data_IF_314003342556
#
_entry.id   IF_314003342556
#
_cell.length_a   1.000
_cell.length_b   1.000
_cell.length_c   1.000
_cell.angle_alpha   90.00
_cell.angle_beta   90.00
_cell.angle_gamma   90.00
#
_symmetry.space_group_name_H-M   'P 1'
#
loop_
_entity.id
_entity.type
_entity.pdbx_description
1 polymer ?
#
# COMPACT_ATOMS: atom_id res chain seq x y z
N UNK A 1 -43.85 -16.89 -14.58
CA UNK A 1 -43.23 -17.38 -12.96
C UNK A 1 -41.95 -16.60 -13.32
N UNK A 2 -41.78 -15.57 -13.99
CA UNK A 2 -40.13 -15.32 -14.07
C UNK A 2 -39.46 -14.08 -13.18
N UNK A 3 -40.25 -13.57 -11.51
CA UNK A 3 -39.62 -12.40 -11.41
C UNK A 3 -38.72 -13.31 -10.31
N UNK A 4 -39.25 -14.24 -9.70
CA UNK A 4 -37.31 -14.92 -8.22
C UNK A 4 -36.79 -15.10 -9.43
N UNK A 5 -36.60 -15.74 -10.47
CA UNK A 5 -35.62 -16.67 -11.05
C UNK A 5 -34.57 -15.02 -11.35
N UNK A 6 -35.30 -14.20 -11.89
CA UNK A 6 -34.66 -12.83 -12.42
C UNK A 6 -33.88 -11.73 -11.29
N UNK A 7 -34.54 -11.79 -10.16
CA UNK A 7 -34.10 -11.88 -8.97
C UNK A 7 -32.93 -12.01 -7.87
N UNK A 8 -32.99 -13.58 -8.07
CA UNK A 8 -32.05 -14.57 -7.65
C UNK A 8 -30.75 -14.48 -8.73
N UNK A 9 -30.80 -14.17 -10.07
CA UNK A 9 -29.94 -14.01 -11.11
C UNK A 9 -29.08 -12.30 -10.69
N UNK A 10 -30.00 -11.35 -10.06
CA UNK A 10 -29.38 -10.43 -10.31
C UNK A 10 -28.76 -10.11 -8.88
N UNK A 11 -28.98 -11.35 -7.99
CA UNK A 11 -28.20 -10.88 -6.68
C UNK A 11 -27.13 -11.74 -6.57
N UNK A 12 -26.90 -12.60 -7.91
CA UNK A 12 -25.64 -13.78 -7.73
C UNK A 12 -24.73 -12.69 -8.83
N UNK A 13 -24.68 -11.39 -9.68
CA UNK A 13 -24.32 -10.65 -10.36
C UNK A 13 -23.67 -9.88 -9.59
N UNK A 14 -24.87 -9.03 -8.58
CA UNK A 14 -24.13 -8.28 -7.93
C UNK A 14 -23.04 -9.01 -6.62
N UNK A 15 -23.48 -9.75 -6.05
CA UNK A 15 -22.23 -10.78 -5.22
C UNK A 15 -20.92 -10.68 -6.01
N UNK A 16 -20.84 -11.58 -7.03
CA UNK A 16 -20.19 -11.80 -7.63
C UNK A 16 -19.12 -10.22 -8.08
N UNK A 17 -19.57 -9.20 -8.77
CA UNK A 17 -19.19 -7.75 -8.64
C UNK A 17 -18.63 -7.35 -7.30
N UNK A 18 -18.99 -7.87 -6.35
CA UNK A 18 -18.48 -7.21 -5.21
C UNK A 18 -17.96 -7.62 -4.50
N UNK A 19 -17.26 -9.27 -5.06
CA UNK A 19 -16.34 -9.80 -4.42
C UNK A 19 -15.01 -9.67 -5.52
N UNK A 20 -15.19 -9.08 -6.97
CA UNK A 20 -14.42 -8.66 -7.78
C UNK A 20 -13.26 -7.31 -7.48
N UNK A 21 -14.26 -6.59 -6.57
CA UNK A 21 -13.87 -5.13 -6.21
C UNK A 21 -13.20 -5.57 -4.85
N UNK A 22 -13.46 -6.33 -4.16
CA UNK A 22 -12.83 -6.67 -2.75
C UNK A 22 -11.23 -7.31 -3.19
N UNK A 23 -11.43 -8.20 -3.97
CA UNK A 23 -10.02 -8.61 -4.25
C UNK A 23 -9.01 -7.77 -5.07
N UNK A 24 -10.04 -6.56 -5.88
CA UNK A 24 -9.27 -6.21 -6.54
C UNK A 24 -8.47 -4.66 -5.50
N UNK A 25 -9.26 -4.47 -4.42
CA UNK A 25 -8.33 -3.07 -3.45
C UNK A 25 -7.10 -3.64 -3.24
N UNK A 26 -7.55 -5.56 -2.40
CA UNK A 26 -6.31 -5.92 -1.71
C UNK A 26 -5.47 -6.31 -2.86
N UNK A 27 -5.23 -6.24 -3.75
CA UNK A 27 -4.27 -6.51 -4.38
C UNK A 27 -3.70 -5.16 -4.69
N UNK A 28 -4.17 -3.81 -4.77
CA UNK A 28 -3.45 -2.69 -5.06
C UNK A 28 -2.51 -2.37 -3.84
N UNK A 29 -3.41 -2.16 -2.24
CA UNK A 29 -2.48 -2.40 -1.28
C UNK A 29 -0.92 -3.29 -1.25
N UNK A 30 -1.29 -4.49 -2.17
CA UNK A 30 0.05 -5.38 -1.90
C UNK A 30 1.56 -4.48 -2.51
N UNK A 31 0.84 -3.94 -4.14
CA UNK A 31 1.61 -3.33 -4.88
C UNK A 31 2.22 -2.44 -4.53
N UNK A 32 1.51 -1.26 -3.64
CA UNK A 32 1.53 -0.37 -2.77
C UNK A 32 3.20 -0.22 -1.69
N UNK A 33 3.27 -1.52 -1.02
CA UNK A 33 3.51 -2.28 0.12
C UNK A 33 5.25 -2.27 -0.79
N UNK A 34 5.39 -2.50 -1.86
CA UNK A 34 6.24 -2.94 -3.06
C UNK A 34 6.84 -2.08 -2.97
N UNK A 35 6.09 -1.03 -3.95
CA UNK A 35 6.52 0.07 -4.25
C UNK A 35 6.88 1.01 -2.46
N UNK A 36 6.66 1.31 -1.47
CA UNK A 36 7.32 1.66 -0.66
C UNK A 36 8.40 0.96 -0.11
N UNK A 37 8.07 -0.20 -0.01
CA UNK A 37 9.92 -0.66 0.27
C UNK A 37 10.92 -0.56 -0.32
N UNK A 38 10.50 -0.58 -1.57
CA UNK A 38 11.61 -0.06 -2.77
C UNK A 38 12.24 1.29 -2.76
N UNK A 39 11.14 2.29 -2.21
CA UNK A 39 11.71 3.39 -2.05
C UNK A 39 12.60 3.94 -0.51
N UNK A 40 11.70 3.36 0.34
CA UNK A 40 12.78 2.91 1.36
C UNK A 40 14.27 2.63 0.96
N UNK A 41 14.41 1.25 0.48
CA UNK A 41 15.83 0.41 -0.04
C UNK A 41 16.34 1.99 -0.94
N UNK A 42 16.15 3.17 -1.49
CA UNK A 42 17.00 3.94 -2.34
C UNK A 42 16.90 4.90 -1.34
N UNK A 43 16.23 5.57 -0.42
CA UNK A 43 16.21 6.64 0.25
C UNK A 43 17.74 5.90 0.97
N UNK A 44 17.65 4.65 1.62
CA UNK A 44 18.90 4.64 2.75
C UNK A 44 19.76 4.75 1.41
N UNK A 45 20.36 4.73 0.17
CA UNK A 45 21.37 4.46 -0.58
C UNK A 45 21.76 5.98 -0.77
N UNK A 46 21.03 6.92 -0.53
CA UNK A 46 20.90 8.13 -0.82
C UNK A 46 21.23 8.88 0.29
N UNK A 47 20.59 8.62 1.37
CA UNK A 47 20.97 9.05 2.66
C UNK A 47 21.92 8.79 3.67
N UNK A 48 22.06 7.41 3.53
CA UNK A 48 23.28 6.45 4.07
C UNK A 48 22.51 6.14 5.81
N UNK A 49 23.80 6.67 6.65
CA UNK A 49 23.75 6.18 7.70
C UNK A 49 22.35 7.37 8.38
N UNK A 50 21.96 8.24 7.91
CA UNK A 50 21.06 9.18 8.39
C UNK A 50 19.86 8.75 8.54
N UNK A 51 19.38 7.64 7.38
CA UNK A 51 18.05 7.15 7.27
C UNK A 51 17.74 5.90 7.74
N UNK A 52 16.97 5.46 8.38
CA UNK A 52 16.18 4.00 9.16
C UNK A 52 15.69 3.07 8.04
N UNK A 53 16.43 2.94 6.87
CA UNK A 53 15.50 1.76 6.44
C UNK A 53 14.82 0.84 6.57
N UNK A 54 15.17 0.31 7.59
CA UNK A 54 14.84 -0.88 8.52
C UNK A 54 13.36 -0.15 9.68
N UNK A 55 13.26 1.06 9.63
CA UNK A 55 11.99 1.59 10.37
C UNK A 55 11.55 1.75 9.21
N UNK A 56 11.16 2.66 7.67
CA UNK A 56 10.97 2.91 6.91
C UNK A 56 9.80 1.38 6.18
N UNK A 57 11.05 0.31 6.27
CA UNK A 57 9.91 -0.54 5.61
C UNK A 57 9.28 -1.28 6.93
N UNK A 58 9.42 -1.36 8.17
CA UNK A 58 8.10 -1.50 8.55
C UNK A 58 7.13 -0.70 8.55
N UNK A 59 7.05 0.41 8.44
CA UNK A 59 6.29 1.43 8.48
C UNK A 59 5.52 1.50 6.87
N UNK A 60 6.03 0.47 6.17
CA UNK A 60 4.91 0.38 4.45
C UNK A 60 4.48 -0.46 5.18
N UNK A 61 4.63 -2.44 5.41
CA UNK A 61 4.11 -3.28 6.58
C UNK A 61 2.99 -2.26 6.76
N UNK A 62 3.16 -1.89 7.90
CA UNK A 62 2.28 -1.61 8.77
C UNK A 62 1.12 -0.41 8.68
N UNK A 63 1.08 0.21 7.32
CA UNK A 63 0.58 1.04 6.46
C UNK A 63 -0.14 0.91 5.22
N UNK A 64 0.03 -0.17 5.39
CA UNK A 64 0.17 -1.03 4.08
C UNK A 64 0.49 -0.18 2.49
N UNK A 65 1.80 0.56 2.49
CA UNK A 65 1.87 0.95 1.14
C UNK A 65 0.99 2.37 1.16
N UNK A 66 0.48 2.88 2.14
CA UNK A 66 -0.04 4.41 1.86
C UNK A 66 0.42 5.27 2.31
N UNK A 67 1.81 5.59 2.68
CA UNK A 67 3.18 6.49 2.66
C UNK A 67 4.04 5.85 1.98
N UNK A 68 4.52 6.36 0.43
CA UNK A 68 5.47 5.93 -0.17
C UNK A 68 6.47 6.93 0.24
N UNK A 69 7.71 6.81 0.56
CA UNK A 69 8.42 7.77 1.07
C UNK A 69 9.16 8.35 -0.38
N UNK A 70 9.44 9.87 -0.66
CA UNK A 70 9.89 10.73 -1.43
C UNK A 70 11.34 10.80 -1.38
N UNK A 71 12.63 10.46 -2.01
CA UNK A 71 14.21 10.49 -1.13
C UNK A 71 14.20 12.25 -1.30
N UNK A 72 13.74 12.45 -2.12
CA UNK A 72 14.43 14.10 -2.14
C UNK A 72 13.00 15.25 -1.57
N UNK A 73 12.40 14.41 -1.05
CA UNK A 73 11.00 15.17 0.01
C UNK A 73 11.49 15.15 1.46
N UNK A 74 12.31 16.05 2.46
CA UNK A 74 12.43 16.12 3.46
C UNK A 74 11.56 15.51 4.10
N UNK A 75 9.91 16.49 4.41
CA UNK A 75 8.64 16.16 5.08
C UNK A 75 8.44 14.58 4.72
N UNK A 76 8.43 13.82 3.48
CA UNK A 76 8.27 12.41 3.35
C UNK A 76 9.43 11.50 4.05
N UNK A 77 10.38 12.01 4.34
CA UNK A 77 11.74 10.99 5.14
C UNK A 77 12.17 11.46 6.39
N UNK A 78 11.26 12.80 6.78
CA UNK A 78 11.55 13.17 8.46
C UNK A 78 11.46 11.91 9.28
N UNK A 79 10.32 11.56 9.11
CA UNK A 79 9.85 10.22 10.50
C UNK A 79 11.05 9.17 10.70
N UNK A 80 11.85 9.22 9.31
CA UNK A 80 13.15 8.12 9.08
C UNK A 80 14.42 7.95 9.49
N UNK A 81 14.49 9.97 9.14
CA UNK A 81 15.61 10.05 9.91
C UNK A 81 15.81 10.29 11.01
N UNK A 82 17.43 10.03 11.61
CA UNK A 82 17.88 9.90 12.69
C UNK A 82 18.92 10.82 12.60
N UNK A 83 18.78 12.11 14.25
CA UNK A 83 20.01 12.64 14.35
C UNK A 83 21.40 11.21 14.56
N UNK A 84 22.18 11.55 13.84
CA UNK A 84 23.03 11.07 13.91
C UNK A 84 24.02 12.51 14.74
N UNK A 85 24.07 11.81 16.33
CA UNK A 85 25.38 12.31 16.61
C UNK A 85 26.73 12.37 16.26
#
# INVERSE_FOLDING_TARGET
>A
MNTCTSKKIVLLFTALVALMAIVGHAVADMEDVGMCIRNCAQCKKMLGAYFEGTLCANACVKFEGKMIPDCENIDSVAPFLNKLE
#
